data_IF_299118596061
#
_entry.id   IF_299118596061
#
_cell.length_a   1.000
_cell.length_b   1.000
_cell.length_c   1.000
_cell.angle_alpha   90.00
_cell.angle_beta   90.00
_cell.angle_gamma   90.00
#
_symmetry.space_group_name_H-M   'P 1'
#
loop_
_entity.id
_entity.type
_entity.pdbx_description
1 polymer ?
#
# COMPACT_ATOMS: atom_id res chain seq x y z
N UNK A 1 -11.17 4.13 3.69
CA UNK A 1 -11.58 3.82 1.94
C UNK A 1 -13.17 5.08 1.43
N UNK A 2 -13.39 5.53 0.81
CA UNK A 2 -14.30 6.26 -0.04
C UNK A 2 -15.23 5.25 -0.54
N UNK A 3 -16.39 5.54 0.26
CA UNK A 3 -17.63 4.12 -0.19
C UNK A 3 -17.51 3.76 -1.66
N UNK A 4 -16.81 4.15 -2.52
CA UNK A 4 -16.98 4.03 -4.29
C UNK A 4 -15.89 2.55 -3.95
N UNK A 5 -15.02 2.28 -3.04
CA UNK A 5 -14.32 1.09 -3.09
C UNK A 5 -14.50 0.07 -2.35
N UNK A 6 -15.47 0.31 -1.68
CA UNK A 6 -16.21 -0.22 -0.65
C UNK A 6 -16.66 -2.18 -1.50
N UNK A 7 -16.75 -1.69 -2.82
CA UNK A 7 -17.24 -2.98 -3.41
C UNK A 7 -16.51 -3.48 -4.91
N UNK A 8 -15.43 -2.62 -4.69
CA UNK A 8 -14.52 -3.22 -5.94
C UNK A 8 -14.24 -4.47 -5.93
N UNK A 9 -14.81 -5.42 -6.96
CA UNK A 9 -14.09 -6.39 -7.36
C UNK A 9 -13.05 -6.69 -7.83
N UNK A 10 -11.79 -7.22 -7.96
CA UNK A 10 -10.73 -7.33 -8.88
C UNK A 10 -11.65 -7.88 -9.97
N UNK A 11 -11.21 -7.86 -11.58
CA UNK A 11 -12.01 -8.36 -12.78
C UNK A 11 -10.76 -8.43 -13.93
N UNK A 12 -9.33 -8.86 -13.27
CA UNK A 12 -8.04 -8.60 -14.00
C UNK A 12 -7.92 -10.47 -14.39
N UNK A 13 -7.32 -10.98 -15.14
CA UNK A 13 -6.70 -12.16 -15.22
C UNK A 13 -5.98 -12.70 -13.57
N UNK A 14 -6.07 -13.68 -13.43
CA UNK A 14 -5.34 -14.41 -12.45
C UNK A 14 -3.50 -14.51 -13.28
N UNK A 15 -2.53 -13.97 -12.35
CA UNK A 15 -1.42 -13.98 -12.73
C UNK A 15 -0.35 -15.15 -12.17
N UNK A 16 -1.06 -16.15 -11.61
CA UNK A 16 -0.84 -17.10 -10.52
C UNK A 16 -0.69 -18.66 -11.32
N UNK A 17 0.59 -19.04 -11.66
CA UNK A 17 0.45 -20.09 -12.94
C UNK A 17 -0.94 -21.23 -12.21
N UNK A 18 -1.66 -21.63 -13.39
CA UNK A 18 -2.67 -22.84 -13.33
C UNK A 18 -3.40 -22.54 -11.87
N UNK A 19 -4.43 -21.09 -11.50
CA UNK A 19 -4.64 -20.72 -10.13
C UNK A 19 -3.76 -21.55 -9.13
N UNK A 20 -2.55 -21.76 -8.72
CA UNK A 20 -2.20 -22.31 -7.36
C UNK A 20 -2.57 -21.59 -6.35
N UNK A 21 -2.46 -21.95 -5.29
CA UNK A 21 -2.77 -20.93 -4.42
C UNK A 21 -0.65 -20.59 -3.90
N UNK A 22 -0.80 -19.33 -3.23
CA UNK A 22 0.06 -18.40 -2.99
C UNK A 22 0.37 -18.38 -1.56
N UNK A 23 1.79 -18.92 -1.28
CA UNK A 23 2.03 -18.91 -0.19
C UNK A 23 2.59 -17.45 0.40
N UNK A 24 2.96 -17.18 1.53
CA UNK A 24 3.63 -15.67 2.14
C UNK A 24 4.79 -15.65 1.45
N UNK A 25 5.91 -16.96 1.61
CA UNK A 25 6.94 -16.59 0.85
C UNK A 25 6.38 -16.50 -0.65
N UNK A 26 6.00 -16.75 -1.36
CA UNK A 26 5.55 -16.18 -2.87
C UNK A 26 5.52 -15.01 -2.72
N UNK A 27 4.44 -14.23 -1.77
CA UNK A 27 4.14 -12.61 -1.55
C UNK A 27 6.08 -12.31 -1.57
N UNK A 28 6.69 -12.53 -0.40
CA UNK A 28 7.78 -11.79 0.00
C UNK A 28 8.93 -11.75 -1.02
N UNK A 29 9.03 -12.80 -1.70
CA UNK A 29 9.99 -13.36 -2.75
C UNK A 29 9.76 -12.71 -4.16
N UNK A 30 8.40 -12.63 -4.65
CA UNK A 30 8.40 -11.99 -6.15
C UNK A 30 8.38 -10.59 -5.63
N UNK A 31 7.52 -9.54 -4.71
CA UNK A 31 7.45 -8.14 -4.53
C UNK A 31 8.77 -7.96 -3.66
N UNK A 32 9.91 -8.49 -3.42
CA UNK A 32 10.85 -8.44 -2.23
C UNK A 32 10.30 -7.34 -1.19
N UNK A 33 9.24 -7.89 -0.42
CA UNK A 33 8.83 -7.06 0.50
C UNK A 33 10.07 -7.65 1.86
N UNK A 34 9.91 -6.53 2.86
CA UNK A 34 10.84 -6.72 3.80
C UNK A 34 10.33 -8.00 4.56
N UNK A 35 8.60 -8.06 4.76
CA UNK A 35 8.75 -9.21 5.35
C UNK A 35 7.00 -9.21 5.45
N UNK A 36 6.35 -10.23 6.37
CA UNK A 36 5.12 -10.56 6.50
C UNK A 36 4.76 -11.08 7.76
N UNK A 37 3.35 -10.70 8.03
CA UNK A 37 2.96 -10.71 8.88
C UNK A 37 1.89 -10.90 9.18
N UNK A 38 1.43 -12.83 9.44
CA UNK A 38 0.04 -13.78 9.39
C UNK A 38 -0.58 -13.88 11.02
N UNK A 39 -1.65 -12.95 11.03
CA UNK A 39 -2.51 -13.25 12.22
C UNK A 39 -3.35 -14.83 12.03
N UNK A 40 -3.85 -15.09 13.32
CA UNK A 40 -5.00 -15.88 14.26
C UNK A 40 -6.12 -15.60 13.30
N UNK A 41 -6.22 -15.92 12.11
CA UNK A 41 -7.42 -15.94 11.04
C UNK A 41 -8.08 -17.71 11.78
N UNK A 42 -9.71 -17.11 12.05
CA UNK A 42 -10.32 -18.25 12.43
C UNK A 42 -10.61 -19.42 11.12
N UNK A 43 -10.87 -18.60 10.14
CA UNK A 43 -11.03 -19.33 8.48
C UNK A 43 -9.46 -19.40 8.04
N UNK A 44 -9.21 -20.77 7.91
CA UNK A 44 -8.04 -20.60 6.73
C UNK A 44 -7.96 -20.63 5.03
N UNK A 45 -9.48 -21.08 4.69
CA UNK A 45 -9.68 -20.67 3.66
C UNK A 45 -10.04 -19.23 3.52
N UNK A 46 -10.25 -18.31 3.86
CA UNK A 46 -10.61 -16.90 3.53
C UNK A 46 -8.97 -15.94 3.95
N UNK A 47 -8.46 -16.48 4.63
CA UNK A 47 -6.77 -16.56 4.73
C UNK A 47 -6.10 -16.40 3.49
N UNK A 48 -6.30 -17.52 2.61
CA UNK A 48 -5.69 -18.61 1.61
C UNK A 48 -6.40 -17.20 0.38
N UNK A 49 -7.80 -17.30 0.10
CA UNK A 49 -8.34 -16.29 -0.34
C UNK A 49 -7.83 -14.75 -0.82
N UNK A 50 -7.43 -14.76 0.54
CA UNK A 50 -6.60 -13.22 0.89
C UNK A 50 -5.62 -13.13 -0.07
N UNK A 51 -4.61 -13.58 0.51
CA UNK A 51 -3.44 -13.92 0.02
C UNK A 51 -3.14 -14.26 -1.26
N UNK A 52 -3.82 -15.20 -2.05
CA UNK A 52 -4.22 -15.40 -3.68
C UNK A 52 -4.68 -13.91 -4.03
N UNK A 53 -5.31 -13.31 -3.65
CA UNK A 53 -6.41 -11.49 -4.24
C UNK A 53 -5.41 -10.81 -4.15
N UNK A 54 -4.05 -10.63 -2.75
CA UNK A 54 -2.84 -9.77 -2.29
C UNK A 54 -2.12 -9.88 -3.74
N UNK A 55 -1.80 -11.12 -4.11
CA UNK A 55 -0.74 -11.63 -5.01
C UNK A 55 -1.21 -10.91 -6.53
N UNK A 56 -2.00 -11.17 -6.55
CA UNK A 56 -2.79 -10.89 -8.20
C UNK A 56 -3.01 -9.11 -8.21
N UNK A 57 -2.95 -8.86 -7.17
CA UNK A 57 -3.61 -7.10 -6.92
C UNK A 57 -2.08 -6.60 -7.17
N UNK A 58 -1.16 -6.83 -6.39
CA UNK A 58 0.06 -6.42 -6.59
C UNK A 58 0.57 -6.18 -7.82
N UNK A 59 0.29 -7.55 -8.88
CA UNK A 59 1.03 -7.71 -10.57
C UNK A 59 0.16 -6.95 -10.88
N UNK A 60 -1.21 -6.74 -10.94
CA UNK A 60 -2.22 -5.88 -11.62
C UNK A 60 -1.37 -4.28 -11.28
N UNK A 61 -1.13 -3.93 -10.20
CA UNK A 61 -0.53 -2.64 -9.83
C UNK A 61 0.93 -2.54 -10.27
N UNK A 62 1.54 -3.78 -10.43
CA UNK A 62 3.07 -3.39 -11.31
C UNK A 62 2.54 -2.46 -12.35
N UNK A 63 1.88 -3.93 -13.53
CA UNK A 63 1.58 -3.71 -15.01
C UNK A 63 0.80 -2.36 -14.88
N UNK A 64 -0.27 -2.03 -14.33
CA UNK A 64 -0.92 -0.79 -14.62
C UNK A 64 0.33 0.69 -14.03
N UNK A 65 1.07 0.68 -13.30
CA UNK A 65 2.32 1.70 -12.95
C UNK A 65 3.08 1.45 -14.33
N UNK A 66 3.59 0.53 -15.21
CA UNK A 66 4.74 0.02 -15.82
C UNK A 66 6.08 0.03 -14.64
N UNK A 67 6.06 -0.69 -13.74
CA UNK A 67 6.68 -0.78 -12.72
C UNK A 67 7.14 -2.26 -12.66
N UNK A 68 8.56 -2.43 -11.97
CA UNK A 68 8.77 -4.16 -11.83
C UNK A 68 8.31 -4.47 -10.72
N UNK A 69 8.21 -5.75 -10.26
CA UNK A 69 7.15 -6.33 -9.32
C UNK A 69 8.29 -6.43 -8.20
N UNK A 70 9.62 -5.66 -8.09
CA UNK A 70 10.36 -5.70 -6.91
C UNK A 70 9.84 -3.84 -6.61
N UNK A 71 9.74 -3.60 -7.40
CA UNK A 71 9.32 -1.42 -7.06
C UNK A 71 8.22 -1.68 -6.18
N UNK A 72 7.62 -2.99 -6.00
CA UNK A 72 6.46 -3.08 -5.11
C UNK A 72 6.79 -2.41 -3.70
N UNK A 73 7.95 -3.19 -4.03
CA UNK A 73 8.76 -2.97 -2.34
C UNK A 73 8.89 -1.95 -1.39
N UNK A 74 9.00 -0.68 -2.58
CA UNK A 74 9.28 1.10 -2.18
C UNK A 74 10.70 0.88 -1.19
N UNK A 75 11.61 -0.06 -1.81
CA UNK A 75 12.61 0.08 -1.05
C UNK A 75 13.57 1.54 -0.72
N UNK A 76 13.38 2.44 0.44
CA UNK A 76 13.85 3.34 0.64
C UNK A 76 16.00 3.51 0.94
N UNK A 77 16.27 4.03 0.27
CA UNK A 77 18.04 4.23 -0.05
C UNK A 77 18.36 4.29 1.56
N UNK A 78 17.99 5.01 2.11
CA UNK A 78 18.58 5.79 3.34
C UNK A 78 17.74 5.29 4.71
N UNK A 79 16.88 4.20 4.98
CA UNK A 79 16.76 3.70 6.10
C UNK A 79 16.99 2.27 5.94
N UNK A 80 17.84 1.46 6.86
CA UNK A 80 18.19 -0.22 6.89
C UNK A 80 17.17 -1.04 7.51
N UNK A 81 16.43 -0.01 8.46
CA UNK A 81 15.33 -1.06 9.74
C UNK A 81 13.87 -0.94 8.68
N UNK A 82 13.86 -0.16 8.04
CA UNK A 82 12.11 0.27 7.01
C UNK A 82 12.11 0.01 5.97
N UNK A 83 13.57 -0.08 5.34
CA UNK A 83 13.92 0.51 3.54
C UNK A 83 13.21 -0.70 2.92
N UNK A 84 11.58 -1.12 3.02
CA UNK A 84 11.25 -2.06 2.57
C UNK A 84 9.78 -2.21 2.73
N UNK A 85 8.85 -2.33 2.36
CA UNK A 85 7.44 -2.04 2.95
C UNK A 85 7.41 -3.34 2.99
N UNK A 86 6.36 -3.69 4.41
CA UNK A 86 6.32 -5.08 4.54
C UNK A 86 4.55 -4.91 4.41
N UNK A 87 4.15 -6.22 4.76
CA UNK A 87 2.73 -6.72 4.69
C UNK A 87 2.38 -7.34 5.69
N UNK A 88 0.72 -7.13 6.32
CA UNK A 88 0.36 -7.95 7.45
C UNK A 88 -1.25 -8.80 6.78
N UNK A 89 -1.28 -9.55 7.26
CA UNK A 89 -3.18 -9.83 7.05
C UNK A 89 -3.57 -10.56 8.52
N UNK A 90 -4.22 -9.57 8.69
CA UNK A 90 -5.29 -9.53 9.91
C UNK A 90 -4.55 -9.73 11.27
N UNK A 91 -3.18 -9.69 11.48
CA UNK A 91 -2.37 -9.58 12.48
C UNK A 91 -2.48 -8.50 13.33
N UNK A 92 -3.10 -7.46 12.67
CA UNK A 92 -2.75 -5.87 13.23
C UNK A 92 -4.66 -5.03 13.31
N UNK A 93 -5.22 -5.42 13.40
CA UNK A 93 -6.89 -5.15 13.50
C UNK A 93 -6.88 -4.16 13.97
N UNK A 94 -7.39 -2.54 13.80
CA UNK A 94 -8.25 -1.84 14.36
C UNK A 94 -10.02 -2.59 13.77
N UNK A 95 -10.79 -2.57 15.22
CA UNK A 95 -12.39 -2.81 14.80
C UNK A 95 -12.79 -1.95 13.56
N UNK A 96 -13.51 -2.33 12.67
CA UNK A 96 -13.70 -2.05 11.64
C UNK A 96 -12.92 -1.26 10.62
N UNK A 97 -11.50 -1.60 10.09
CA UNK A 97 -10.61 -0.83 9.46
C UNK A 97 -10.54 -2.16 8.45
N UNK A 98 -11.36 -2.01 7.27
CA UNK A 98 -10.75 -3.26 6.33
C UNK A 98 -9.02 -3.34 5.63
N UNK A 99 -8.29 -2.04 5.25
CA UNK A 99 -6.90 -1.88 5.53
C UNK A 99 -6.52 -0.53 5.91
N UNK A 100 -5.27 -0.60 6.24
CA UNK A 100 -4.53 0.82 6.58
C UNK A 100 -3.22 0.36 6.70
N UNK A 101 -2.20 1.44 6.19
CA UNK A 101 -1.00 1.64 6.13
C UNK A 101 -0.57 2.40 7.47
N UNK A 102 0.59 1.59 7.76
CA UNK A 102 1.13 2.17 9.38
C UNK A 102 2.60 2.83 8.89
N UNK A 103 2.77 4.01 8.47
CA UNK A 103 4.07 4.69 8.25
C UNK A 103 5.22 4.85 8.92
N UNK A 104 5.07 4.30 10.20
CA UNK A 104 6.09 4.38 11.39
C UNK A 104 6.71 3.13 11.08
N UNK A 105 6.20 2.38 10.45
CA UNK A 105 6.60 0.85 10.44
C UNK A 105 6.50 0.58 9.10
N UNK A 106 6.15 1.07 8.10
CA UNK A 106 6.02 1.14 6.54
C UNK A 106 5.48 -0.52 6.49
N UNK A 107 4.39 -0.15 6.74
CA UNK A 107 3.26 -2.01 6.83
C UNK A 107 2.07 -1.49 6.10
N UNK A 108 1.50 -2.13 5.13
CA UNK A 108 0.17 -2.07 4.89
C UNK A 108 -0.07 -3.12 5.73
N UNK A 109 -1.67 -3.28 6.37
CA UNK A 109 -2.37 -4.24 6.54
C UNK A 109 -3.37 -4.42 6.68
N UNK A 110 -3.77 -5.42 5.86
CA UNK A 110 -5.54 -6.43 5.36
C UNK A 110 -6.10 -6.96 6.51
N UNK A 111 -7.07 -6.12 6.93
CA UNK A 111 -7.85 -7.27 7.92
C UNK A 111 -9.01 -7.83 7.23
N UNK A 112 -9.38 -7.49 6.03
CA UNK A 112 -10.22 -8.37 4.96
C UNK A 112 -9.93 -7.98 3.59
N UNK A 113 -9.71 -8.67 2.54
CA UNK A 113 -9.98 -8.33 1.43
C UNK A 113 -11.29 -8.02 0.74
N UNK A 114 -12.05 -7.07 1.26
CA UNK A 114 -13.13 -6.68 0.07
C UNK A 114 -12.70 -5.94 -1.13
N UNK A 115 -12.26 -5.98 -1.93
CA UNK A 115 -11.72 -5.98 -2.92
C UNK A 115 -10.40 -5.36 -3.19
N UNK A 116 -9.49 -5.06 -4.37
CA UNK A 116 -8.67 -5.20 -4.90
C UNK A 116 -7.99 -3.45 -4.95
N UNK A 117 -9.12 -2.40 -5.02
CA UNK A 117 -9.06 -0.87 -4.66
C UNK A 117 -8.39 -0.63 -3.39
N UNK A 118 -8.46 -1.59 -2.07
CA UNK A 118 -7.92 -1.20 -1.05
C UNK A 118 -6.94 -1.36 -1.08
N UNK A 119 -6.30 -2.52 -1.64
CA UNK A 119 -4.72 -2.39 -1.58
C UNK A 119 -3.88 -1.37 -2.36
N UNK A 120 -4.61 -1.53 -3.40
CA UNK A 120 -3.79 -0.25 -4.38
C UNK A 120 -3.58 1.34 -3.54
N UNK A 121 -4.96 1.63 -2.67
CA UNK A 121 -4.77 3.05 -2.20
C UNK A 121 -4.15 2.57 -1.07
N UNK A 122 -4.02 1.41 -0.38
CA UNK A 122 -2.85 1.39 0.82
C UNK A 122 -1.35 1.66 0.49
N UNK A 123 -1.09 1.13 -0.74
CA UNK A 123 0.18 1.24 -1.48
C UNK A 123 0.35 2.56 -1.79
N UNK A 124 -0.59 3.29 -2.48
CA UNK A 124 -0.66 4.81 -2.36
C UNK A 124 0.34 5.44 -1.48
N UNK A 125 -0.54 5.33 0.01
CA UNK A 125 0.28 5.90 0.92
C UNK A 125 1.15 5.79 1.32
N UNK A 126 1.44 4.23 1.41
CA UNK A 126 2.98 3.63 1.33
C UNK A 126 4.10 4.88 0.42
N UNK A 127 3.65 4.61 -0.82
CA UNK A 127 4.53 5.59 -2.47
C UNK A 127 4.76 7.43 -1.56
N UNK A 128 3.67 7.41 -1.19
CA UNK A 128 3.50 8.82 -0.80
C UNK A 128 4.62 8.95 0.81
N UNK A 129 4.80 8.37 1.41
CA UNK A 129 5.72 8.09 2.58
C UNK A 129 7.51 8.07 1.99
N UNK A 130 7.36 7.15 0.64
CA UNK A 130 8.34 6.52 0.08
C UNK A 130 8.76 8.49 -0.60
N UNK A 131 8.25 8.40 -1.54
CA UNK A 131 8.61 9.88 -1.88
C UNK A 131 9.46 11.42 -1.18
N UNK A 132 8.72 11.03 0.03
CA UNK A 132 8.70 12.07 0.87
C UNK A 132 10.33 12.14 1.49
N UNK A 133 10.46 10.57 1.96
CA UNK A 133 11.46 9.84 2.19
C UNK A 133 13.03 10.21 1.59
N UNK A 134 12.44 9.98 0.04
CA UNK A 134 13.64 9.71 -0.91
C UNK A 134 13.79 10.90 -1.46
N UNK A 135 12.94 11.85 -1.43
CA UNK A 135 13.27 13.43 -1.85
C UNK A 135 13.49 14.43 -0.69
N UNK A 136 13.86 13.48 0.58
CA UNK A 136 13.90 14.31 1.83
C UNK A 136 13.32 15.78 2.24
N UNK A 137 12.28 15.40 1.57
CA UNK A 137 10.93 16.31 1.70
C UNK A 137 10.51 17.13 3.32
N UNK A 138 10.20 18.28 3.36
CA UNK A 138 9.68 18.89 4.91
C UNK A 138 8.57 19.41 5.17
N UNK A 139 8.05 18.38 5.84
CA UNK A 139 6.27 18.65 6.68
C UNK A 139 5.97 19.82 6.43
N UNK A 140 4.69 20.40 6.22
CA UNK A 140 4.05 21.67 6.16
C UNK A 140 3.63 21.56 7.79
N UNK A 141 4.22 23.15 8.16
CA UNK A 141 3.88 23.31 9.62
C UNK A 141 2.37 22.81 10.12
N UNK A 142 1.16 22.99 9.79
CA UNK A 142 -0.02 22.65 9.50
C UNK A 142 -0.30 21.18 9.77
N UNK A 143 0.69 20.49 9.21
CA UNK A 143 0.04 19.08 8.93
C UNK A 143 -0.02 18.45 10.19
N UNK A 144 -0.78 17.19 10.75
CA UNK A 144 -0.97 16.55 11.65
C UNK A 144 0.28 15.30 11.73
N UNK A 145 0.06 14.26 12.55
CA UNK A 145 1.15 13.74 13.07
C UNK A 145 1.04 12.50 11.95
N UNK A 146 -0.09 12.30 11.46
CA UNK A 146 0.31 11.40 10.48
C UNK A 146 0.66 11.69 8.82
N UNK A 147 -0.40 13.01 8.42
CA UNK A 147 0.71 13.73 7.40
C UNK A 147 1.93 14.14 7.63
N UNK A 148 2.21 14.49 8.38
CA UNK A 148 3.95 14.42 8.68
C UNK A 148 4.89 13.40 8.25
N UNK A 149 4.58 12.06 7.45
CA UNK A 149 4.93 11.05 7.05
C UNK A 149 4.67 10.95 5.02
N UNK A 150 3.68 12.18 4.35
CA UNK A 150 3.38 12.09 3.62
C UNK A 150 3.82 13.49 2.77
N UNK A 151 4.21 12.96 1.83
CA UNK A 151 4.96 14.01 0.33
C UNK A 151 3.77 15.26 -0.11
N UNK A 152 2.87 14.67 -0.17
CA UNK A 152 1.41 15.45 -0.33
C UNK A 152 1.17 16.54 0.58
N UNK A 153 1.58 17.16 1.80
CA UNK A 153 1.30 17.63 2.91
C UNK A 153 3.23 18.21 3.19
N UNK A 154 4.23 17.97 2.28
CA UNK A 154 5.40 18.93 2.03
C UNK A 154 4.94 20.26 1.37
N UNK A 155 6.35 20.76 1.78
CA UNK A 155 5.89 21.89 0.84
C UNK A 155 6.53 21.66 -0.48
N UNK A 156 5.50 22.59 -1.24
CA UNK A 156 5.86 22.45 -2.59
C UNK A 156 6.94 22.48 -3.74
N UNK A 157 8.21 23.25 -3.44
CA UNK A 157 9.45 23.39 -3.08
C UNK A 157 10.55 22.03 -3.74
N UNK A 158 10.54 21.29 -4.68
CA UNK A 158 10.98 20.24 -4.96
C UNK A 158 9.98 19.14 -4.99
N UNK A 159 9.16 19.60 -4.80
CA UNK A 159 8.20 18.17 -4.45
C UNK A 159 7.97 17.66 -5.53
N UNK A 160 8.23 15.97 -6.24
CA UNK A 160 7.17 15.57 -6.98
C UNK A 160 5.62 15.37 -7.86
N UNK A 161 5.08 15.36 -6.08
CA UNK A 161 4.04 15.54 -5.74
C UNK A 161 3.08 17.34 -6.02
N UNK A 162 3.53 18.22 -6.51
CA UNK A 162 3.55 19.28 -6.75
C UNK A 162 1.80 19.62 -7.55
N UNK A 163 2.01 19.53 -8.72
CA UNK A 163 0.97 19.37 -9.28
C UNK A 163 -0.47 18.39 -8.76
N UNK A 164 -0.20 17.34 -8.34
CA UNK A 164 -1.29 16.77 -7.57
C UNK A 164 -1.60 17.18 -6.34
N UNK A 165 -0.82 18.04 -5.35
CA UNK A 165 -1.30 18.80 -4.35
C UNK A 165 -1.64 19.97 -4.88
N UNK A 166 -1.38 20.33 -5.79
CA UNK A 166 -2.18 21.83 -6.14
C UNK A 166 -3.44 21.83 -7.21
N UNK A 167 -3.35 20.88 -7.77
CA UNK A 167 -4.53 20.03 -7.93
C UNK A 167 -5.84 19.59 -6.96
N UNK A 168 -5.45 19.05 -6.06
CA UNK A 168 -6.11 18.67 -4.39
C UNK A 168 -6.57 20.16 -3.79
N UNK A 169 -5.71 20.88 -3.84
CA UNK A 169 -6.30 22.11 -3.17
C UNK A 169 -6.88 23.03 -3.68
N UNK A 170 -7.27 22.77 -5.41
CA UNK A 170 -8.43 23.73 -5.75
C UNK A 170 -9.64 22.97 -5.04
N UNK A 171 -10.03 23.70 -4.25
CA UNK A 171 -11.53 23.91 -3.59
C UNK A 171 -12.59 24.46 -4.71
N UNK A 172 -13.53 23.52 -5.72
CA UNK A 172 -14.11 24.27 -6.62
C UNK A 172 -14.35 25.34 -5.80
N UNK A 173 -15.03 26.42 -5.34
CA UNK A 173 -15.80 26.98 -5.11
C UNK A 173 -17.15 27.58 -5.95
N UNK A 174 -17.94 26.71 -5.91
CA UNK A 174 -19.00 26.87 -6.45
C UNK A 174 -20.04 27.09 -5.36
#
# INVERSE_FOLDING_TARGET
LPPQLDHIQRTGEEHRENSRHITGEDILDSFKLRGGQFGNWTNQNDRQVSMDMCFDAFRDLAVALDISYEDIALRQSNDSRTSALAIAFGARGHSGTLAHYEPVENVINLTKMNGAGSLAHEWGHALDTYVKSECGLEANMTATKAQKYMATHCYATNNPFAEVVSAMNFKVDE
#
